data_IF_503092155477
#
_entry.id   IF_503092155477
#
_cell.length_a   1.000
_cell.length_b   1.000
_cell.length_c   1.000
_cell.angle_alpha   90.00
_cell.angle_beta   90.00
_cell.angle_gamma   90.00
#
_symmetry.space_group_name_H-M   'P 1'
#
loop_
_entity.id
_entity.type
_entity.pdbx_description
1 polymer ?
#
# COMPACT_ATOMS: atom_id res chain seq x y z
N UNK A 1 10.13 51.19 13.15
CA UNK A 1 10.94 49.65 14.10
C UNK A 1 12.24 49.98 13.90
N UNK A 2 13.10 50.08 14.88
CA UNK A 2 13.96 50.07 15.62
C UNK A 2 15.59 49.04 14.86
N UNK A 3 16.59 49.77 14.27
CA UNK A 3 17.12 49.37 13.60
C UNK A 3 17.46 47.53 13.90
N UNK A 4 17.75 47.07 15.05
CA UNK A 4 17.48 46.24 16.25
C UNK A 4 16.75 44.91 15.86
N UNK A 5 15.48 45.40 15.83
CA UNK A 5 14.11 44.72 14.83
C UNK A 5 14.50 44.16 13.94
N UNK A 6 14.73 44.73 12.84
CA UNK A 6 14.77 44.73 11.71
C UNK A 6 15.88 43.01 11.48
N UNK A 7 17.16 43.41 11.90
CA UNK A 7 17.71 42.54 12.37
C UNK A 7 17.56 41.10 12.60
N UNK A 8 16.79 41.22 14.01
CA UNK A 8 16.21 40.22 14.27
C UNK A 8 15.48 39.18 13.75
N UNK A 9 14.22 40.03 12.82
CA UNK A 9 13.50 39.41 12.03
C UNK A 9 14.49 38.83 11.07
N UNK A 10 15.59 39.14 10.31
CA UNK A 10 16.00 38.94 9.46
C UNK A 10 16.84 37.58 9.72
N UNK A 11 17.30 37.66 10.59
CA UNK A 11 17.78 36.85 11.41
C UNK A 11 17.23 35.25 11.59
N UNK A 12 15.73 35.34 11.87
CA UNK A 12 14.62 34.56 12.12
C UNK A 12 14.03 33.98 11.00
N UNK A 13 14.13 34.79 10.03
CA UNK A 13 13.41 34.64 8.99
C UNK A 13 15.12 33.27 7.76
N UNK A 14 16.39 33.93 8.09
CA UNK A 14 17.15 33.04 7.66
C UNK A 14 17.52 31.45 8.27
N UNK A 15 17.74 31.56 9.66
CA UNK A 15 17.11 30.20 10.54
C UNK A 15 15.87 29.64 9.62
N UNK A 16 14.86 29.59 9.69
CA UNK A 16 13.53 29.12 9.61
C UNK A 16 14.05 28.48 8.21
N UNK A 17 14.55 29.39 7.02
CA UNK A 17 15.03 29.34 5.84
C UNK A 17 15.86 27.93 5.58
N UNK A 18 16.54 27.77 6.49
CA UNK A 18 17.76 26.94 6.68
C UNK A 18 17.75 25.58 7.14
N UNK A 19 16.72 25.37 8.10
CA UNK A 19 15.81 24.35 8.44
C UNK A 19 14.99 23.98 7.16
N UNK A 20 14.73 24.43 6.44
CA UNK A 20 13.65 23.77 5.55
C UNK A 20 14.44 23.11 4.08
N UNK A 21 15.84 23.71 4.25
CA UNK A 21 16.71 22.82 3.14
C UNK A 21 17.09 21.36 3.42
N UNK A 22 16.63 20.46 4.60
CA UNK A 22 16.62 19.14 4.90
C UNK A 22 15.20 18.34 4.44
N UNK A 23 15.30 18.22 3.18
CA UNK A 23 14.46 17.24 3.01
C UNK A 23 14.62 15.96 3.61
N UNK A 24 13.40 15.34 4.55
CA UNK A 24 13.38 13.85 5.13
C UNK A 24 13.38 12.95 3.63
N UNK A 25 14.39 11.79 4.12
CA UNK A 25 13.99 10.90 2.65
C UNK A 25 12.80 10.27 2.68
N UNK A 26 12.06 10.18 2.24
CA UNK A 26 10.57 9.45 2.23
C UNK A 26 10.42 8.42 1.70
N UNK A 27 10.44 7.38 2.86
CA UNK A 27 11.03 5.70 1.92
C UNK A 27 9.43 4.99 1.15
N UNK A 28 9.56 5.58 -0.12
CA UNK A 28 8.51 4.67 -0.82
C UNK A 28 7.97 3.29 -0.35
N UNK A 29 7.09 2.67 -0.58
CA UNK A 29 6.94 0.70 -0.50
C UNK A 29 8.30 0.59 -1.70
N UNK A 30 9.01 -0.38 -1.32
CA UNK A 30 9.80 -1.51 -1.69
C UNK A 30 9.41 -2.82 -1.36
N UNK A 31 8.62 -3.24 -2.04
CA UNK A 31 9.03 -5.10 -1.70
C UNK A 31 9.88 -5.13 -0.44
N UNK A 32 9.93 -5.42 0.69
CA UNK A 32 11.52 -5.98 1.20
C UNK A 32 11.19 -7.32 0.64
N UNK A 33 12.95 -7.61 0.16
CA UNK A 33 13.23 -8.39 -1.08
C UNK A 33 12.57 -9.59 -1.06
N UNK A 34 11.96 -10.21 -2.60
CA UNK A 34 11.51 -11.34 -2.35
C UNK A 34 11.76 -12.59 -1.33
N UNK A 35 11.03 -13.28 -0.85
CA UNK A 35 11.62 -14.17 0.40
C UNK A 35 11.59 -15.82 -0.83
N UNK A 36 11.93 -16.73 -0.61
CA UNK A 36 11.63 -17.85 -1.49
C UNK A 36 10.82 -18.70 -1.34
N UNK A 37 10.14 -19.38 -2.50
CA UNK A 37 8.96 -20.33 -2.43
C UNK A 37 8.45 -20.74 -1.01
N UNK A 38 9.41 -21.32 -0.66
CA UNK A 38 9.41 -21.79 0.18
C UNK A 38 8.85 -21.15 1.46
N UNK A 39 9.91 -20.48 2.31
CA UNK A 39 9.20 -19.12 3.02
C UNK A 39 8.00 -18.43 3.15
N UNK A 40 7.49 -18.62 1.53
CA UNK A 40 6.39 -18.11 1.15
C UNK A 40 5.20 -19.17 1.38
N UNK A 41 5.60 -19.97 1.22
CA UNK A 41 4.49 -21.34 1.11
C UNK A 41 4.07 -21.79 2.73
N UNK A 42 5.14 -21.32 3.60
CA UNK A 42 5.44 -21.53 5.10
C UNK A 42 4.62 -20.46 5.75
N UNK A 43 4.75 -19.62 5.57
CA UNK A 43 4.41 -18.34 6.33
C UNK A 43 3.04 -17.91 5.87
N UNK A 44 2.10 -17.92 4.73
CA UNK A 44 1.18 -17.95 4.20
C UNK A 44 -0.21 -18.41 4.47
N UNK A 45 -1.03 -18.15 4.94
CA UNK A 45 -2.44 -18.38 5.48
C UNK A 45 -2.90 -19.03 4.23
N UNK A 46 -2.79 -18.79 2.94
CA UNK A 46 -3.60 -19.65 1.77
C UNK A 46 -2.62 -19.76 0.97
N UNK A 47 -2.52 -20.89 -0.05
CA UNK A 47 -1.85 -20.66 -1.19
C UNK A 47 -3.09 -21.33 -1.85
N UNK A 48 -3.43 -20.84 -3.37
CA UNK A 48 -4.30 -21.44 -4.43
C UNK A 48 -4.31 -20.98 -5.64
N UNK A 49 -4.54 -21.47 -6.56
CA UNK A 49 -4.57 -20.92 -7.79
C UNK A 49 -6.57 -21.06 -8.21
N UNK A 50 -6.67 -19.61 -8.82
CA UNK A 50 -8.08 -19.15 -9.09
C UNK A 50 -8.05 -18.36 -10.67
N UNK A 51 -9.60 -18.01 -10.77
CA UNK A 51 -9.85 -17.50 -11.82
C UNK A 51 -11.05 -16.17 -11.23
N UNK A 52 -10.35 -14.84 -11.40
CA UNK A 52 -11.34 -13.85 -11.04
C UNK A 52 -12.27 -13.61 -11.76
N UNK A 53 -13.54 -13.84 -11.12
CA UNK A 53 -14.89 -13.41 -11.55
C UNK A 53 -15.39 -12.35 -11.08
N UNK A 54 -15.20 -11.71 -10.55
CA UNK A 54 -15.63 -10.27 -9.86
C UNK A 54 -14.79 -9.33 -9.38
N UNK A 55 -14.89 -8.19 -9.28
CA UNK A 55 -14.00 -6.67 -8.83
C UNK A 55 -15.14 -5.92 -8.08
N UNK A 56 -15.10 -5.74 -7.02
CA UNK A 56 -15.71 -4.86 -5.98
C UNK A 56 -15.07 -3.70 -5.69
N UNK A 57 -15.03 -2.23 -5.64
CA UNK A 57 -14.53 -1.38 -4.63
C UNK A 57 -15.49 -0.69 -4.22
N UNK A 58 -15.27 -0.59 -3.26
CA UNK A 58 -16.18 0.06 -1.65
C UNK A 58 -15.36 1.51 -0.99
N UNK A 59 -15.87 2.28 -0.90
CA UNK A 59 -15.91 3.81 -0.21
C UNK A 59 -15.74 3.46 1.16
N UNK A 60 -15.24 3.10 2.10
CA UNK A 60 -15.25 3.28 3.48
C UNK A 60 -15.98 4.70 4.34
N UNK A 61 -15.87 4.98 5.40
CA UNK A 61 -16.59 5.91 5.74
C UNK A 61 -15.31 6.95 6.34
N UNK A 62 -14.00 6.38 6.62
CA UNK A 62 -12.98 6.55 6.74
C UNK A 62 -12.37 7.49 5.42
N UNK A 63 -12.93 7.66 4.26
CA UNK A 63 -12.50 7.91 2.99
C UNK A 63 -11.39 7.25 2.33
N UNK A 64 -11.01 5.56 2.80
CA UNK A 64 -10.25 4.96 1.91
C UNK A 64 -11.15 4.32 1.35
N UNK A 65 -10.70 3.35 0.16
CA UNK A 65 -11.56 2.99 -0.80
C UNK A 65 -10.92 1.46 -0.72
N UNK A 66 -11.51 0.44 -0.61
CA UNK A 66 -10.85 -0.77 -0.41
C UNK A 66 -11.64 -1.78 -2.06
N UNK A 67 -10.98 -2.40 -2.29
CA UNK A 67 -10.90 -3.72 -3.13
C UNK A 67 -11.06 -4.68 -3.54
N UNK A 68 -12.56 -5.43 -3.26
CA UNK A 68 -12.97 -6.64 -3.41
C UNK A 68 -12.63 -7.72 -4.46
N UNK A 69 -11.83 -8.72 -4.67
CA UNK A 69 -12.24 -10.03 -5.75
C UNK A 69 -12.21 -11.12 -5.40
N UNK A 70 -13.25 -11.66 -5.93
CA UNK A 70 -13.63 -13.06 -5.98
C UNK A 70 -13.34 -13.71 -6.80
N UNK A 71 -12.47 -14.81 -6.32
CA UNK A 71 -12.09 -15.72 -7.36
C UNK A 71 -12.87 -17.24 -7.12
N UNK A 72 -13.25 -17.49 -8.35
CA UNK A 72 -13.23 -19.27 -7.99
C UNK A 72 -11.99 -20.01 -7.94
N UNK A 73 -11.91 -21.01 -7.42
CA UNK A 73 -10.32 -21.88 -6.88
C UNK A 73 -10.57 -22.91 -8.10
N UNK A 74 -9.68 -23.29 -8.23
CA UNK A 74 -8.79 -24.50 -9.19
C UNK A 74 -8.24 -25.15 -8.28
N UNK A 75 -7.58 -24.79 -7.92
CA UNK A 75 -6.35 -25.89 -7.17
C UNK A 75 -6.20 -24.99 -5.81
N UNK A 76 -5.83 -26.01 -4.51
CA UNK A 76 -5.64 -25.25 -3.18
C UNK A 76 -3.96 -26.23 -2.93
N UNK A 77 -2.93 -25.60 -2.23
CA UNK A 77 -2.06 -26.38 -2.00
C UNK A 77 -2.16 -26.32 -0.13
N UNK A 78 -2.51 -24.85 0.47
CA UNK A 78 -2.36 -24.71 1.54
C UNK A 78 -3.94 -23.95 2.36
N UNK A 79 -4.49 -23.97 3.16
CA UNK A 79 -5.53 -23.08 4.21
C UNK A 79 -6.93 -22.92 3.61
N UNK A 80 -7.25 -23.47 2.55
CA UNK A 80 -8.83 -23.00 2.03
C UNK A 80 -9.20 -24.46 1.58
N UNK A 81 -10.49 -24.85 1.81
CA UNK A 81 -11.23 -25.25 0.92
C UNK A 81 -12.47 -25.61 0.13
N UNK A 82 -12.65 -24.05 -0.21
CA UNK A 82 -13.97 -23.46 -0.43
C UNK A 82 -13.46 -23.17 -2.03
N UNK A 83 -14.75 -23.36 -2.66
CA UNK A 83 -14.74 -23.15 -4.11
C UNK A 83 -14.26 -21.99 -4.67
N UNK A 84 -14.95 -20.84 -3.64
CA UNK A 84 -14.88 -19.12 -4.08
C UNK A 84 -14.02 -19.05 -2.75
N UNK A 85 -13.17 -17.43 -3.33
CA UNK A 85 -12.32 -17.13 -2.63
C UNK A 85 -12.83 -15.45 -2.77
N UNK A 86 -13.20 -14.42 -1.51
CA UNK A 86 -12.97 -13.20 -1.43
C UNK A 86 -11.68 -12.64 -0.57
N UNK A 87 -10.79 -12.10 -2.08
CA UNK A 87 -9.44 -11.41 -1.13
C UNK A 87 -9.55 -9.86 -1.13
N UNK A 88 -9.19 -9.25 0.08
CA UNK A 88 -9.55 -7.65 0.26
C UNK A 88 -8.26 -7.04 -0.11
N UNK A 89 -7.95 -5.76 -0.91
CA UNK A 89 -6.99 -5.55 -1.28
C UNK A 89 -6.68 -4.21 -1.36
N UNK A 90 -5.46 -3.39 -1.33
CA UNK A 90 -5.25 -2.00 -1.54
C UNK A 90 -5.80 -1.69 -3.14
N UNK A 91 -5.52 -1.11 -3.79
CA UNK A 91 -6.56 -0.69 -4.61
C UNK A 91 -5.34 -0.53 -5.75
N UNK A 92 -3.68 -0.65 -5.88
CA UNK A 92 -2.63 -0.78 -6.59
C UNK A 92 -1.82 1.00 -6.68
N UNK A 93 -1.02 0.82 -7.41
CA UNK A 93 -0.57 2.07 -7.73
C UNK A 93 0.20 2.94 -6.51
N UNK A 94 0.91 1.88 -5.39
CA UNK A 94 1.85 2.73 -4.13
C UNK A 94 1.48 2.17 -2.74
N UNK A 95 -0.20 1.31 -2.78
CA UNK A 95 -0.37 1.31 -1.65
C UNK A 95 -0.44 -0.44 -0.76
N UNK A 96 0.31 -1.06 -1.86
CA UNK A 96 0.29 -2.15 -1.64
C UNK A 96 -0.74 -3.25 -1.87
N UNK A 97 -1.64 -2.77 -2.95
CA UNK A 97 -2.57 -3.63 -3.89
C UNK A 97 -1.63 -4.03 -5.02
N UNK A 98 -2.80 -5.15 -5.50
CA UNK A 98 -2.42 -6.13 -6.83
C UNK A 98 -3.44 -5.48 -8.12
N UNK A 99 -3.04 -5.20 -9.29
CA UNK A 99 -4.44 -4.80 -10.01
C UNK A 99 -4.56 -6.22 -10.87
N UNK A 100 -5.75 -6.37 -10.19
CA UNK A 100 -6.77 -7.34 -10.64
C UNK A 100 -7.44 -7.36 -11.95
N UNK A 101 -6.82 -8.59 -13.01
CA UNK A 101 -8.36 -8.02 -14.49
C UNK A 101 -9.33 -9.35 -14.40
N UNK A 102 -10.49 -8.62 -14.58
CA UNK A 102 -11.83 -9.67 -14.84
C UNK A 102 -11.17 -10.50 -16.21
N UNK A 103 -11.00 -11.72 -16.08
CA UNK A 103 -11.36 -12.44 -17.47
C UNK A 103 -12.59 -13.19 -17.93
N UNK A 104 -13.50 -12.90 -18.05
CA UNK A 104 -14.60 -13.47 -18.27
C UNK A 104 -14.51 -14.76 -18.95
#
# INVERSE_FOLDING_TARGET
MPKKIRVIVVLCLVFHAMFMLNPSTGYACSCAGEPTVEEELERSDAVFTGKVIEIQEKKQLNGLTKKYVLFEVKKTWKGISQSQVILTTGMGGGDCGYEFEERP
#
